data_IF_040106514978
#
_entry.id   IF_040106514978
#
_cell.length_a   1.000
_cell.length_b   1.000
_cell.length_c   1.000
_cell.angle_alpha   90.00
_cell.angle_beta   90.00
_cell.angle_gamma   90.00
#
_symmetry.space_group_name_H-M   'P 1'
#
loop_
_entity.id
_entity.type
_entity.pdbx_description
1 polymer ?
#
# COMPACT_ATOMS: atom_id res chain seq x y z
N UNK A 1 12.66 5.83 -0.59
CA UNK A 1 12.47 5.56 -1.71
C UNK A 1 12.95 4.26 -1.86
N UNK A 2 13.81 3.90 -1.38
CA UNK A 2 14.49 2.17 -1.30
C UNK A 2 13.62 1.52 -1.02
N UNK A 3 12.68 1.96 0.62
CA UNK A 3 12.01 1.00 0.76
C UNK A 3 10.49 0.57 0.32
N UNK A 4 9.88 2.13 -0.34
CA UNK A 4 9.13 1.69 -1.58
C UNK A 4 9.45 0.95 -2.52
N UNK A 5 10.28 1.01 -2.91
CA UNK A 5 10.84 -0.14 -4.11
C UNK A 5 11.08 -1.44 -3.77
N UNK A 6 11.78 -1.91 -2.23
CA UNK A 6 11.65 -3.08 -1.67
C UNK A 6 9.97 -3.45 -1.32
N UNK A 7 9.38 -2.69 -0.75
CA UNK A 7 7.95 -3.33 -0.84
C UNK A 7 6.82 -3.10 -1.93
N UNK A 8 7.21 -2.32 -3.36
CA UNK A 8 6.99 -3.40 -4.49
C UNK A 8 7.32 -4.75 -4.58
N UNK A 9 8.64 -4.67 -4.70
CA UNK A 9 9.30 -5.93 -5.26
C UNK A 9 8.65 -7.22 -4.10
N UNK A 10 8.42 -6.91 -2.74
CA UNK A 10 7.50 -8.00 -2.31
C UNK A 10 6.46 -8.40 -2.59
N UNK A 11 6.03 -7.71 -3.62
CA UNK A 11 4.27 -7.77 -4.21
C UNK A 11 4.98 -8.88 -5.96
N UNK A 12 6.43 -9.46 -6.05
CA UNK A 12 6.30 -9.97 -7.28
C UNK A 12 5.59 -11.12 -7.61
N UNK A 13 5.24 -12.19 -6.60
CA UNK A 13 4.06 -13.49 -7.07
C UNK A 13 2.87 -13.17 -7.15
N UNK A 14 2.86 -11.61 -7.27
CA UNK A 14 1.22 -10.98 -7.14
C UNK A 14 1.05 -10.67 -8.87
N UNK A 15 2.03 -10.36 -9.79
CA UNK A 15 2.08 -9.71 -10.77
C UNK A 15 2.79 -8.77 -10.72
N UNK A 16 3.06 -8.14 -12.33
CA UNK A 16 3.62 -6.92 -12.34
C UNK A 16 3.20 -5.62 -11.96
N UNK A 17 1.70 -5.74 -12.07
CA UNK A 17 0.27 -4.42 -11.71
C UNK A 17 0.75 -4.22 -10.16
N UNK A 18 1.08 -5.50 -9.47
CA UNK A 18 0.56 -5.59 -7.99
C UNK A 18 1.96 -4.73 -7.45
N UNK A 19 3.23 -5.17 -8.59
CA UNK A 19 4.54 -4.37 -7.87
C UNK A 19 4.75 -3.08 -7.64
N UNK A 20 3.65 -3.08 -9.36
CA UNK A 20 4.13 -1.42 -9.48
C UNK A 20 3.03 -0.25 -8.51
N UNK A 21 1.52 -1.21 -8.22
CA UNK A 21 0.85 -0.79 -7.15
C UNK A 21 1.51 -0.52 -5.97
N UNK A 22 2.03 -1.75 -5.48
CA UNK A 22 2.85 -1.76 -4.17
C UNK A 22 3.72 -1.06 -4.29
N UNK A 23 4.51 -0.65 -5.13
CA UNK A 23 5.73 0.80 -4.62
C UNK A 23 5.41 2.02 -4.64
N UNK A 24 3.93 2.19 -5.59
CA UNK A 24 2.98 3.53 -5.59
C UNK A 24 2.52 3.85 -3.58
N UNK A 25 2.51 2.37 -3.55
CA UNK A 25 1.49 2.55 -2.37
C UNK A 25 2.89 3.10 -1.15
N UNK A 26 3.99 2.29 -1.18
CA UNK A 26 4.87 2.65 -0.10
C UNK A 26 5.32 3.81 -0.31
N UNK A 27 5.75 4.94 -1.71
CA UNK A 27 6.03 6.13 -1.64
C UNK A 27 4.86 7.06 -0.71
N UNK A 28 3.53 6.19 -1.00
CA UNK A 28 2.28 7.29 -0.24
C UNK A 28 2.65 7.19 1.76
N UNK A 29 2.97 6.06 1.72
CA UNK A 29 3.29 5.58 3.31
C UNK A 29 4.57 6.79 3.53
N UNK A 30 5.52 6.19 2.76
CA UNK A 30 6.52 7.13 3.67
C UNK A 30 6.53 8.61 3.05
N UNK A 31 5.62 9.15 2.76
CA UNK A 31 4.74 10.37 3.00
C UNK A 31 4.44 10.71 4.04
N UNK A 32 3.82 10.47 4.61
CA UNK A 32 2.97 9.80 5.82
C UNK A 32 3.70 9.63 6.63
N UNK A 33 4.81 8.61 6.64
CA UNK A 33 5.87 8.71 7.91
C UNK A 33 6.61 9.88 7.80
N UNK A 34 6.84 10.38 7.07
CA UNK A 34 7.43 11.93 7.32
C UNK A 34 6.70 13.13 7.52
N UNK A 35 5.23 13.02 7.71
CA UNK A 35 4.70 14.25 8.25
C UNK A 35 3.96 14.28 9.73
N UNK A 36 3.66 12.33 9.99
CA UNK A 36 3.04 12.22 11.08
C UNK A 36 4.01 10.96 12.18
N UNK A 37 5.07 10.56 11.52
CA UNK A 37 5.82 9.56 11.81
C UNK A 37 5.37 8.41 11.73
N UNK A 38 5.73 7.08 12.30
CA UNK A 38 4.90 5.35 13.05
C UNK A 38 3.71 5.61 12.59
N UNK A 39 2.74 5.93 13.31
CA UNK A 39 1.48 6.21 13.18
C UNK A 39 0.64 6.53 12.18
N UNK A 40 1.37 7.46 11.41
CA UNK A 40 0.92 7.99 10.24
C UNK A 40 1.00 7.01 9.34
N UNK A 41 2.24 6.46 8.94
CA UNK A 41 2.18 5.54 8.02
C UNK A 41 1.41 4.15 8.35
N UNK A 42 1.41 4.18 10.03
CA UNK A 42 0.14 2.84 10.09
C UNK A 42 -0.81 3.15 9.13
N UNK A 43 -1.10 4.14 9.84
CA UNK A 43 -2.89 5.06 9.54
C UNK A 43 -2.94 4.65 7.66
N UNK A 44 -2.06 5.76 7.03
CA UNK A 44 -2.40 5.43 5.63
C UNK A 44 -2.12 4.16 5.49
N UNK A 45 -1.57 2.96 5.41
CA UNK A 45 -1.17 1.69 5.17
C UNK A 45 -3.07 1.13 5.60
N UNK A 46 -3.28 1.06 6.86
CA UNK A 46 -4.43 0.11 7.02
C UNK A 46 -5.65 1.23 6.39
N UNK A 47 -5.64 2.56 6.54
CA UNK A 47 -6.89 3.01 5.50
C UNK A 47 -7.10 2.39 4.03
N UNK A 48 -5.99 2.13 3.36
CA UNK A 48 -5.57 1.75 1.91
C UNK A 48 -6.05 0.57 1.90
N UNK A 49 -5.48 -0.16 2.70
CA UNK A 49 -6.10 -2.09 2.86
C UNK A 49 -7.64 -2.22 2.97
N UNK A 50 -8.25 -1.20 4.20
CA UNK A 50 -9.44 -1.32 4.34
C UNK A 50 -10.54 -1.01 3.31
N UNK A 51 -9.95 0.32 2.69
CA UNK A 51 -10.70 0.77 1.15
C UNK A 51 -10.83 -0.13 -0.10
N UNK A 52 -9.19 -0.70 0.11
CA UNK A 52 -9.68 -2.41 -1.04
C UNK A 52 -10.73 -3.26 -0.43
N UNK A 53 -10.75 -3.49 0.56
CA UNK A 53 -11.01 -4.61 1.27
C UNK A 53 -12.89 -4.31 1.10
N UNK A 54 -13.12 -3.11 1.36
CA UNK A 54 -14.45 -2.74 1.42
C UNK A 54 -15.38 -2.42 -0.14
N UNK A 55 -14.16 -2.03 -0.62
CA UNK A 55 -14.92 -1.11 -1.79
C UNK A 55 -14.47 -1.60 -3.15
N UNK A 56 -13.52 -2.86 -2.85
CA UNK A 56 -12.80 -3.88 -4.42
C UNK A 56 -13.19 -5.21 -4.39
N UNK A 57 -12.70 -5.82 -2.38
CA UNK A 57 -13.00 -6.81 -2.83
C UNK A 57 -14.39 -7.63 -2.72
N UNK A 58 -14.71 -7.51 -1.55
CA UNK A 58 -16.25 -7.52 -1.14
C UNK A 58 -16.97 -7.51 -2.33
N UNK A 59 -17.08 -5.97 -2.78
CA UNK A 59 -18.57 -5.90 -3.75
C UNK A 59 -18.09 -7.04 -4.98
N UNK A 60 -16.60 -7.30 -5.35
CA UNK A 60 -16.87 -8.18 -6.04
C UNK A 60 -16.79 -9.91 -6.08
N UNK A 61 -17.69 -10.11 -4.77
CA UNK A 61 -17.93 -11.40 -4.65
C UNK A 61 -19.75 -11.53 -3.76
N UNK A 62 -19.96 -10.22 -4.31
CA UNK A 62 -21.50 -10.44 -3.88
C UNK A 62 -22.25 -10.49 -4.99
#
# INVERSE_FOLDING_TARGET
MVAAALFGVSHLGQGLAMQMLGAVAGIGYGIAYRRYGLPGAIAAHAILNVSHLLLLIYPALA
#
